data_IF_023501471980
#
_entry.id   IF_023501471980
#
_cell.length_a   1.000
_cell.length_b   1.000
_cell.length_c   1.000
_cell.angle_alpha   90.00
_cell.angle_beta   90.00
_cell.angle_gamma   90.00
#
_symmetry.space_group_name_H-M   'P 1'
#
loop_
_entity.id
_entity.type
_entity.pdbx_description
1 polymer ?
#
# COMPACT_ATOMS: atom_id res chain seq x y z
N UNK A 1 12.40 -29.41 -6.45
CA UNK A 1 11.56 -28.26 -5.66
C UNK A 1 11.84 -27.54 -6.10
N UNK A 2 10.77 -26.63 -6.79
CA UNK A 2 10.79 -25.93 -7.66
C UNK A 2 11.35 -24.70 -6.76
N UNK A 3 12.21 -23.72 -6.85
CA UNK A 3 12.28 -22.55 -6.02
C UNK A 3 11.08 -21.19 -6.51
N UNK A 4 10.56 -20.65 -5.60
CA UNK A 4 9.58 -20.01 -5.91
C UNK A 4 10.50 -18.47 -6.40
N UNK A 5 9.61 -18.02 -7.32
CA UNK A 5 10.42 -16.84 -8.30
C UNK A 5 9.27 -16.41 -9.08
N UNK A 6 9.28 -15.03 -9.21
CA UNK A 6 8.42 -14.42 -9.59
C UNK A 6 8.92 -13.58 -11.27
N UNK A 7 9.59 -14.13 -11.75
CA UNK A 7 10.04 -14.57 -13.39
C UNK A 7 10.56 -15.87 -13.76
N UNK A 8 9.65 -17.07 -13.04
CA UNK A 8 10.02 -17.83 -14.19
C UNK A 8 8.38 -18.31 -13.81
N UNK A 9 7.94 -18.72 -15.39
CA UNK A 9 6.54 -18.61 -15.85
C UNK A 9 6.10 -20.29 -15.15
N UNK A 10 7.26 -21.29 -14.53
CA UNK A 10 6.66 -22.26 -13.90
C UNK A 10 6.71 -22.46 -12.37
N UNK A 11 7.52 -21.32 -12.02
CA UNK A 11 7.20 -21.17 -10.42
C UNK A 11 5.97 -21.40 -9.69
N UNK A 12 6.05 -22.15 -8.53
CA UNK A 12 4.70 -22.48 -7.53
C UNK A 12 3.63 -21.74 -7.20
N UNK A 13 4.18 -20.33 -7.59
CA UNK A 13 3.13 -19.44 -7.23
C UNK A 13 2.01 -19.05 -8.09
N UNK A 14 2.22 -19.95 -9.13
CA UNK A 14 1.59 -19.19 -10.81
C UNK A 14 1.19 -20.46 -11.54
N UNK A 15 -0.47 -20.53 -11.64
CA UNK A 15 -1.40 -21.27 -12.22
C UNK A 15 -0.64 -21.21 -13.99
N UNK A 16 -1.00 -22.44 -14.49
CA UNK A 16 -0.93 -22.68 -15.78
C UNK A 16 -1.21 -21.34 -16.96
N UNK A 17 -2.21 -20.64 -16.82
CA UNK A 17 -3.25 -19.86 -17.38
C UNK A 17 -2.07 -18.47 -17.59
N UNK A 18 -1.65 -17.87 -15.96
CA UNK A 18 -0.97 -16.98 -16.06
C UNK A 18 0.71 -17.38 -16.36
N UNK A 19 0.91 -17.95 -17.06
CA UNK A 19 2.75 -18.42 -17.63
C UNK A 19 2.70 -17.50 -18.78
N UNK A 20 2.01 -17.35 -19.54
CA UNK A 20 2.15 -16.33 -20.98
C UNK A 20 2.23 -14.76 -20.10
N UNK A 21 1.32 -14.40 -19.54
CA UNK A 21 1.33 -13.05 -18.55
C UNK A 21 2.67 -12.99 -17.75
N UNK A 22 3.24 -13.85 -17.48
CA UNK A 22 4.29 -13.66 -16.40
C UNK A 22 5.74 -13.38 -17.86
N UNK A 23 5.82 -14.07 -18.93
CA UNK A 23 6.32 -14.27 -19.81
C UNK A 23 6.47 -12.99 -20.48
N UNK A 24 5.27 -12.03 -21.01
CA UNK A 24 5.06 -11.18 -21.36
C UNK A 24 5.49 -9.33 -20.44
N UNK A 25 5.48 -10.03 -19.08
CA UNK A 25 5.66 -9.03 -17.82
C UNK A 25 7.51 -9.09 -17.79
N UNK A 26 7.99 -10.16 -18.34
CA UNK A 26 9.46 -10.40 -18.20
C UNK A 26 9.85 -9.50 -19.55
N UNK A 27 9.48 -9.59 -20.33
CA UNK A 27 9.79 -8.90 -21.61
C UNK A 27 9.68 -7.43 -21.69
N UNK A 28 8.19 -6.83 -20.94
CA UNK A 28 7.94 -5.52 -20.69
C UNK A 28 9.11 -4.69 -20.12
N UNK A 29 9.66 -5.75 -18.72
CA UNK A 29 10.58 -5.46 -18.01
C UNK A 29 12.11 -5.26 -18.57
N UNK A 30 12.14 -6.24 -19.47
CA UNK A 30 13.77 -6.07 -20.36
C UNK A 30 13.42 -5.12 -21.03
N UNK A 31 12.37 -4.67 -21.76
CA UNK A 31 12.26 -3.84 -22.77
C UNK A 31 12.76 -2.20 -22.50
N UNK A 32 11.90 -1.89 -20.66
CA UNK A 32 12.25 -0.40 -20.09
C UNK A 32 13.60 -1.01 -19.86
N UNK A 33 14.41 -1.66 -18.83
CA UNK A 33 15.43 -1.70 -18.65
C UNK A 33 16.59 -1.68 -20.02
N UNK A 34 16.24 -1.91 -20.84
CA UNK A 34 16.79 -1.82 -22.63
C UNK A 34 17.13 -0.31 -22.50
N UNK A 35 15.83 0.38 -23.11
CA UNK A 35 15.25 1.64 -22.84
C UNK A 35 15.94 2.62 -22.15
N UNK A 36 16.41 2.05 -20.87
CA UNK A 36 16.99 3.09 -19.70
C UNK A 36 18.37 2.92 -19.74
N UNK A 37 18.92 2.14 -20.65
CA UNK A 37 20.31 1.78 -20.32
C UNK A 37 20.71 2.73 -22.09
N UNK A 38 19.93 2.47 -22.66
CA UNK A 38 19.73 3.41 -24.12
C UNK A 38 19.89 4.97 -24.01
N UNK A 39 19.00 5.37 -23.37
CA UNK A 39 19.02 6.48 -22.88
C UNK A 39 20.34 6.98 -22.01
N UNK A 40 20.50 6.34 -20.79
CA UNK A 40 21.68 6.52 -20.15
C UNK A 40 23.10 6.69 -20.97
N UNK A 41 22.65 5.47 -21.93
CA UNK A 41 24.48 5.75 -22.66
C UNK A 41 23.87 7.30 -24.05
N UNK A 42 22.72 7.30 -24.39
CA UNK A 42 22.62 8.55 -25.71
C UNK A 42 22.32 10.21 -25.06
N UNK A 43 21.85 10.13 -23.74
CA UNK A 43 21.36 11.06 -22.86
C UNK A 43 22.27 11.36 -22.09
N UNK A 44 23.15 10.58 -21.33
CA UNK A 44 24.23 10.85 -20.22
C UNK A 44 23.25 10.05 -18.62
N UNK A 45 24.69 9.27 -18.01
CA UNK A 45 23.74 8.55 -16.94
C UNK A 45 23.56 9.78 -16.11
N UNK A 46 24.42 10.47 -15.74
CA UNK A 46 24.05 11.49 -14.61
C UNK A 46 22.79 12.19 -15.23
N UNK A 47 22.22 12.55 -16.39
CA UNK A 47 20.76 13.12 -16.81
C UNK A 47 19.59 12.20 -16.11
N UNK A 48 20.09 10.77 -16.77
CA UNK A 48 19.12 9.63 -16.38
C UNK A 48 18.66 9.58 -15.03
N UNK A 49 20.07 9.55 -14.34
CA UNK A 49 19.81 10.00 -12.60
C UNK A 49 18.72 10.77 -12.21
N UNK A 50 19.18 11.94 -12.76
CA UNK A 50 18.46 13.05 -12.24
C UNK A 50 16.53 13.29 -12.51
N UNK A 51 16.62 12.88 -13.78
CA UNK A 51 15.57 12.82 -14.82
C UNK A 51 14.39 11.49 -13.98
N UNK A 52 14.91 10.69 -13.82
CA UNK A 52 14.23 9.34 -13.90
C UNK A 52 14.23 8.58 -12.71
N UNK A 53 15.80 8.73 -12.22
CA UNK A 53 15.74 7.40 -10.71
C UNK A 53 15.89 7.71 -9.83
N UNK A 54 15.59 9.58 -9.64
CA UNK A 54 15.66 9.96 -8.68
C UNK A 54 14.15 10.32 -8.19
N UNK A 55 13.58 11.13 -9.16
CA UNK A 55 11.55 11.26 -9.28
C UNK A 55 11.21 9.64 -8.93
N UNK A 56 11.99 8.72 -9.62
CA UNK A 56 11.00 7.68 -9.34
C UNK A 56 11.14 6.78 -8.13
N UNK A 57 12.50 6.75 -7.13
CA UNK A 57 12.52 6.58 -6.25
C UNK A 57 11.92 7.34 -4.82
N UNK A 58 11.88 9.42 -5.33
CA UNK A 58 11.04 9.83 -4.15
C UNK A 58 9.70 9.47 -4.40
N UNK A 59 9.05 9.17 -5.61
CA UNK A 59 7.42 8.84 -5.52
C UNK A 59 7.37 7.36 -4.93
N UNK A 60 8.08 6.58 -5.39
CA UNK A 60 7.85 5.15 -4.72
C UNK A 60 7.93 4.94 -3.12
N UNK A 61 9.04 5.92 -3.00
CA UNK A 61 9.10 5.96 -1.61
C UNK A 61 7.69 6.79 -0.44
N UNK A 62 6.95 7.79 -1.56
CA UNK A 62 5.86 8.44 -0.58
C UNK A 62 4.48 7.38 -0.87
N UNK A 63 4.77 6.48 -2.43
CA UNK A 63 3.51 5.80 -2.58
C UNK A 63 3.85 4.71 -1.64
N UNK A 64 4.54 4.04 -1.12
CA UNK A 64 4.70 2.16 -0.60
C UNK A 64 4.75 3.17 1.46
N UNK A 65 4.90 4.23 1.26
CA UNK A 65 4.86 4.83 2.88
C UNK A 65 3.53 5.06 3.20
N UNK A 66 2.57 6.15 2.31
CA UNK A 66 1.26 6.14 2.17
C UNK A 66 0.67 4.57 2.61
N UNK A 67 0.79 3.85 1.46
CA UNK A 67 -0.22 2.59 1.93
C UNK A 67 0.51 1.82 3.11
N UNK A 68 1.57 1.68 3.08
CA UNK A 68 2.24 0.86 4.59
C UNK A 68 1.27 1.49 6.20
N UNK A 69 1.71 2.76 5.91
CA UNK A 69 0.84 3.56 6.97
C UNK A 69 -0.13 3.30 6.94
N UNK A 70 -1.04 3.01 6.05
CA UNK A 70 -2.59 3.39 5.92
C UNK A 70 -3.28 2.11 6.09
N UNK A 71 -2.29 0.89 5.86
CA UNK A 71 -2.71 -0.65 6.23
C UNK A 71 -2.00 -1.23 7.21
N UNK A 72 -1.27 -0.40 8.41
CA UNK A 72 -0.44 -1.27 8.76
C UNK A 72 -0.21 -0.75 10.13
N UNK A 73 -1.10 -0.84 10.99
CA UNK A 73 -1.52 -0.34 12.39
C UNK A 73 -1.55 -1.41 13.74
N UNK A 74 -1.15 -1.29 15.23
CA UNK A 74 -1.72 -2.34 15.90
C UNK A 74 -3.20 -2.33 16.14
N UNK A 75 -3.61 -1.54 16.11
CA UNK A 75 -5.03 -1.07 16.31
C UNK A 75 -6.14 -1.93 15.06
N UNK A 76 -5.34 -2.39 14.02
CA UNK A 76 -6.19 -2.70 12.48
C UNK A 76 -6.47 -4.16 12.88
N UNK A 77 -7.88 -4.70 11.84
CA UNK A 77 -7.90 -5.70 12.19
C UNK A 77 -7.44 -6.55 11.05
N UNK A 78 -7.31 -7.89 10.87
CA UNK A 78 -7.37 -8.89 10.04
C UNK A 78 -7.92 -9.79 9.97
N UNK A 79 -8.23 -10.45 9.30
CA UNK A 79 -9.70 -11.49 8.91
C UNK A 79 -9.25 -12.68 8.21
N UNK A 80 -9.55 -13.79 9.18
CA UNK A 80 -9.77 -15.26 8.21
C UNK A 80 -10.83 -15.17 7.46
N UNK A 81 -10.65 -15.63 6.46
CA UNK A 81 -11.69 -16.10 5.46
C UNK A 81 -13.45 -15.79 5.98
N UNK A 82 -13.30 -16.77 6.99
CA UNK A 82 -14.71 -17.15 7.66
C UNK A 82 -15.31 -15.75 8.22
N UNK A 83 -14.42 -14.58 8.65
CA UNK A 83 -14.67 -13.63 9.69
C UNK A 83 -14.67 -12.56 8.45
N UNK A 84 -14.37 -12.45 7.10
CA UNK A 84 -14.04 -11.09 6.14
C UNK A 84 -15.43 -11.60 5.65
N UNK A 85 -15.91 -9.82 5.44
CA UNK A 85 -16.43 -9.21 4.66
C UNK A 85 -16.29 -8.30 3.81
N UNK A 86 -16.79 -7.79 2.54
CA UNK A 86 -16.17 -6.30 2.01
C UNK A 86 -15.87 -5.20 2.57
N UNK A 87 -16.78 -5.14 3.80
CA UNK A 87 -17.12 -3.39 4.76
C UNK A 87 -16.22 -3.69 5.48
N UNK A 88 -15.97 -4.91 5.94
CA UNK A 88 -15.01 -5.43 7.36
C UNK A 88 -13.47 -5.00 6.60
N UNK A 89 -13.19 -5.44 5.43
CA UNK A 89 -12.08 -5.15 4.78
C UNK A 89 -11.47 -3.77 4.13
N UNK A 90 -12.83 -3.15 3.81
CA UNK A 90 -12.66 -1.86 3.73
C UNK A 90 -11.65 -0.67 5.10
N UNK A 91 -13.03 -1.23 6.08
CA UNK A 91 -12.59 -0.35 7.10
C UNK A 91 -11.47 -0.89 7.85
N UNK A 92 -10.49 -1.76 7.55
CA UNK A 92 -9.03 -2.24 8.05
C UNK A 92 -8.00 -1.52 7.74
N UNK A 93 -8.47 0.01 7.49
CA UNK A 93 -7.37 1.29 7.40
C UNK A 93 -7.56 2.28 7.86
N UNK A 94 -6.79 2.75 8.39
CA UNK A 94 -6.47 4.19 9.15
C UNK A 94 -6.07 5.57 8.40
N UNK A 95 -6.25 6.61 8.63
CA UNK A 95 -6.14 8.03 7.95
C UNK A 95 -4.96 8.05 8.97
N UNK A 96 -4.10 8.72 8.24
CA UNK A 96 -3.02 9.59 8.78
C UNK A 96 -3.21 11.17 8.63
N UNK A 97 -1.95 11.61 9.69
CA UNK A 97 -1.56 13.08 9.07
C UNK A 97 0.10 13.41 9.13
N UNK A 98 -0.50 13.69 7.88
CA UNK A 98 1.02 14.25 7.00
C UNK A 98 1.76 15.57 7.10
N UNK A 99 0.60 16.49 8.10
CA UNK A 99 0.45 17.96 8.12
C UNK A 99 0.83 18.77 6.45
N UNK A 100 1.69 19.12 6.29
CA UNK A 100 1.23 19.98 5.02
C UNK A 100 1.47 19.24 3.92
N UNK A 101 1.83 17.79 4.03
CA UNK A 101 1.92 16.86 2.74
C UNK A 101 0.57 16.18 2.42
N UNK A 102 -0.32 16.36 3.41
CA UNK A 102 -2.17 16.24 3.29
C UNK A 102 -2.61 16.57 1.93
N UNK A 103 -1.97 18.20 1.84
CA UNK A 103 -2.46 18.72 1.12
C UNK A 103 -2.04 18.36 -0.44
N UNK A 104 -0.65 18.20 -0.13
CA UNK A 104 0.49 18.44 -1.96
C UNK A 104 0.01 16.55 -2.22
N UNK A 105 -0.92 15.75 -1.11
CA UNK A 105 -1.43 14.37 -1.59
C UNK A 105 -2.98 14.38 -1.81
N UNK A 106 -3.02 15.55 -1.86
CA UNK A 106 -4.81 15.62 -2.29
C UNK A 106 -5.58 14.95 -1.21
N UNK A 107 -5.02 15.01 0.27
CA UNK A 107 -5.73 14.17 1.35
C UNK A 107 -5.79 13.33 1.20
N UNK A 108 -5.19 12.32 0.34
CA UNK A 108 -5.64 10.77 0.76
C UNK A 108 -4.90 10.59 1.45
N UNK A 109 -4.00 11.14 2.35
CA UNK A 109 -3.94 10.49 4.11
C UNK A 109 -4.22 10.48 5.01
N UNK A 110 -5.46 11.38 4.62
CA UNK A 110 -6.23 12.12 6.11
C UNK A 110 -7.95 11.72 5.68
N UNK A 111 -8.15 11.15 4.11
CA UNK A 111 -9.55 10.37 3.29
C UNK A 111 -9.42 9.34 3.35
N UNK A 112 -8.08 8.36 3.74
CA UNK A 112 -8.53 6.77 3.16
C UNK A 112 -9.43 6.16 3.74
N UNK A 113 -9.69 6.10 4.58
CA UNK A 113 -11.18 5.26 5.43
C UNK A 113 -12.32 5.66 4.22
N UNK A 114 -12.11 6.86 3.72
CA UNK A 114 -13.42 7.13 3.04
C UNK A 114 -13.42 6.67 1.62
N UNK A 115 -12.00 7.00 1.21
CA UNK A 115 -11.55 6.12 -0.13
C UNK A 115 -11.73 4.92 -0.06
N UNK A 116 -11.45 3.92 0.65
CA UNK A 116 -11.38 2.46 0.93
C UNK A 116 -13.39 2.15 0.78
N UNK A 117 -14.23 3.05 1.58
CA UNK A 117 -15.96 2.80 1.27
C UNK A 117 -16.41 3.37 -0.23
N UNK A 118 -15.26 4.41 -0.63
CA UNK A 118 -16.03 5.08 -1.81
C UNK A 118 -14.93 5.27 -2.72
N UNK A 119 -14.64 4.54 -3.72
CA UNK A 119 -12.86 4.03 -4.22
C UNK A 119 -13.38 4.93 -5.46
N UNK A 120 -14.19 5.13 -6.23
CA UNK A 120 -14.47 5.81 -7.45
C UNK A 120 -14.80 7.37 -7.33
N UNK A 121 -14.78 7.87 -5.94
CA UNK A 121 -14.90 9.35 -5.28
C UNK A 121 -13.67 10.05 -5.58
N UNK A 122 -14.21 11.01 -6.25
CA UNK A 122 -12.87 12.53 -6.39
C UNK A 122 -12.45 12.63 -5.18
N UNK A 123 -10.94 12.80 -5.11
CA UNK A 123 -10.83 13.49 -3.63
C UNK A 123 -10.87 14.80 -3.36
N UNK A 124 -11.99 15.66 -4.45
CA UNK A 124 -12.32 17.42 -4.07
C UNK A 124 -13.38 17.27 -3.01
N UNK A 125 -13.95 16.10 -2.94
CA UNK A 125 -14.80 16.33 -1.43
C UNK A 125 -14.91 15.27 -0.12
N UNK A 126 -14.03 14.65 -0.96
CA UNK A 126 -13.55 13.07 -0.30
C UNK A 126 -13.12 14.25 1.61
N UNK A 127 -13.11 14.78 2.02
CA UNK A 127 -12.94 15.43 3.20
C UNK A 127 -13.36 16.09 3.59
N UNK A 128 -15.25 16.34 3.01
CA UNK A 128 -16.45 16.36 3.72
C UNK A 128 -16.82 15.30 3.63
N UNK A 129 -17.10 14.18 3.09
CA UNK A 129 -17.25 12.81 3.30
C UNK A 129 -16.99 12.29 4.35
N UNK A 130 -15.61 12.53 4.47
CA UNK A 130 -14.97 11.90 6.22
C UNK A 130 -15.41 12.19 7.05
N UNK A 131 -15.58 13.84 6.98
CA UNK A 131 -16.49 14.26 8.32
C UNK A 131 -17.97 13.62 8.72
N UNK A 132 -18.32 13.69 7.55
CA UNK A 132 -20.03 13.10 7.26
C UNK A 132 -19.86 11.71 8.09
N UNK A 133 -18.97 10.72 7.39
CA UNK A 133 -18.82 9.33 7.66
C UNK A 133 -18.08 9.08 9.45
N UNK A 134 -17.41 10.25 10.76
CA UNK A 134 -16.92 9.91 11.06
C UNK A 134 -18.09 9.66 12.05
N UNK A 135 -19.19 10.46 12.79
CA UNK A 135 -20.18 10.35 13.46
C UNK A 135 -21.32 9.24 13.23
N UNK A 136 -20.62 8.01 11.92
CA UNK A 136 -21.97 7.01 11.43
C UNK A 136 -20.86 5.92 11.56
N UNK A 137 -19.70 5.52 11.83
CA UNK A 137 -18.83 5.04 11.69
C UNK A 137 -18.07 4.67 13.36
N UNK A 138 -18.59 6.03 13.82
CA UNK A 138 -18.00 6.09 15.53
C UNK A 138 -16.82 5.44 15.83
N UNK A 139 -16.46 4.21 16.56
CA UNK A 139 -15.50 3.18 17.42
C UNK A 139 -14.31 2.51 15.95
N UNK A 140 -15.19 2.54 14.93
CA UNK A 140 -14.96 1.60 13.36
C UNK A 140 -13.68 2.92 12.75
N UNK A 141 -13.86 4.28 12.96
CA UNK A 141 -13.47 5.08 12.44
C UNK A 141 -11.52 5.01 12.57
N UNK A 142 -10.70 4.82 12.24
CA UNK A 142 -9.46 4.88 12.48
C UNK A 142 -8.49 5.90 12.20
N UNK A 143 -8.38 6.74 13.75
CA UNK A 143 -7.09 7.65 12.95
C UNK A 143 -5.77 8.04 13.89
N UNK A 144 -4.96 7.94 13.10
CA UNK A 144 -3.55 8.04 13.47
C UNK A 144 -2.89 9.52 13.59
N UNK A 145 -3.01 10.36 14.54
CA UNK A 145 -2.53 12.04 14.13
C UNK A 145 -0.77 12.09 15.04
N UNK A 146 -0.12 10.86 15.05
CA UNK A 146 1.79 10.75 15.16
C UNK A 146 2.31 10.85 14.10
N UNK A 147 3.19 11.54 14.74
CA UNK A 147 4.18 12.40 13.34
C UNK A 147 4.35 11.21 12.36
N UNK A 148 4.40 11.32 10.91
CA UNK A 148 4.11 10.21 10.30
C UNK A 148 5.99 9.35 10.23
N UNK A 149 6.81 10.12 10.38
CA UNK A 149 8.27 9.02 10.40
C UNK A 149 8.19 8.58 12.29
N UNK A 150 7.73 9.26 13.21
CA UNK A 150 7.74 8.32 14.28
C UNK A 150 6.71 7.53 14.42
N UNK A 151 5.56 7.46 13.39
CA UNK A 151 4.51 6.52 13.06
C UNK A 151 4.94 5.12 12.61
N UNK A 152 5.87 5.77 11.26
CA UNK A 152 6.65 4.82 10.51
C UNK A 152 7.60 3.70 11.16
N UNK A 153 8.29 4.40 11.79
CA UNK A 153 9.13 3.58 13.04
C UNK A 153 8.81 2.79 14.28
N UNK A 154 7.70 3.17 15.05
CA UNK A 154 6.67 2.51 15.90
C UNK A 154 5.66 1.35 15.37
N UNK A 155 5.52 1.61 14.36
CA UNK A 155 4.09 0.36 13.42
C UNK A 155 5.45 -0.78 12.56
N UNK A 156 6.22 0.04 12.15
CA UNK A 156 7.48 -1.21 11.44
C UNK A 156 7.71 -1.93 12.60
N UNK A 157 8.51 -1.34 13.92
CA UNK A 157 8.76 -2.27 14.81
C UNK A 157 7.81 -2.98 15.42
N UNK A 158 6.33 -2.62 15.21
CA UNK A 158 5.15 -3.76 16.39
C UNK A 158 4.80 -4.78 14.73
N UNK A 159 4.71 -4.32 14.09
CA UNK A 159 4.18 -5.47 13.31
C UNK A 159 4.75 -6.33 12.21
N UNK A 160 5.10 -6.92 12.75
CA UNK A 160 5.95 -8.13 12.79
C UNK A 160 4.75 -9.37 11.87
N UNK A 161 3.97 -9.96 12.80
CA UNK A 161 3.36 -10.66 12.35
C UNK A 161 1.90 -10.51 12.64
N UNK A 162 0.63 -10.95 11.93
CA UNK A 162 -0.46 -11.26 12.50
C UNK A 162 -1.04 -12.85 13.46
N UNK A 163 -1.50 -12.73 14.08
CA UNK A 163 -1.96 -13.88 15.13
C UNK A 163 -3.57 -13.55 15.77
N UNK A 164 -4.33 -14.75 16.27
CA UNK A 164 -5.54 -14.50 16.65
C UNK A 164 -4.99 -13.62 18.00
N UNK A 165 -6.07 -13.56 19.13
CA UNK A 165 -5.97 -13.38 20.13
C UNK A 165 -6.26 -14.58 21.27
N UNK A 166 -7.59 -15.32 20.77
CA UNK A 166 -7.18 -16.85 20.96
C UNK A 166 -7.30 -17.64 20.17
N UNK A 167 -6.67 -18.82 20.30
CA UNK A 167 -6.41 -19.85 18.76
C UNK A 167 -8.02 -20.36 18.60
N UNK A 168 -7.98 -20.70 17.11
CA UNK A 168 -9.37 -20.67 16.42
C UNK A 168 -10.56 -19.57 16.44
N UNK A 169 -10.06 -18.03 16.84
CA UNK A 169 -10.40 -17.01 16.63
C UNK A 169 -10.44 -16.66 15.10
N UNK A 170 -11.01 -15.92 14.10
CA UNK A 170 -11.02 -15.53 12.66
C UNK A 170 -10.48 -14.16 12.84
N UNK A 171 -10.50 -13.17 13.58
CA UNK A 171 -9.56 -12.05 13.62
C UNK A 171 -8.29 -12.29 14.37
N UNK A 172 -7.91 -11.18 13.66
CA UNK A 172 -5.94 -11.60 13.66
C UNK A 172 -5.59 -10.16 13.95
N UNK A 173 -4.52 -9.79 14.98
CA UNK A 173 -4.14 -8.76 15.04
C UNK A 173 -2.58 -8.49 15.11
N UNK A 174 -1.83 -7.18 14.82
CA UNK A 174 -0.19 -7.48 15.12
C UNK A 174 0.42 -7.71 15.92
N UNK A 175 1.56 -8.62 15.73
CA UNK A 175 2.43 -9.00 17.24
C UNK A 175 3.62 -9.03 16.90
N UNK A 176 4.66 -8.45 17.56
CA UNK A 176 5.85 -8.27 17.58
C UNK A 176 6.88 -9.43 17.76
#
# INVERSE_FOLDING_TARGET
>A
MHLACHYDPYSPIYSKRERVEIVASDIGIAAVMGRLAYAGHTCGWLWLLRTYVVPYLVVNFWLVMITLLQHTHPDLPHYHNSEWDWLRGALATCDRNYGFLDVVFHHITDTHVTHHLFSQMPHYHAQEATEALKPILGPYYKYDGRNVFKALWADWCACSYVAPDVKGEGIMWYRK
#
